data_IF_066977759933
#
_entry.id   IF_066977759933
#
_cell.length_a   1.000
_cell.length_b   1.000
_cell.length_c   1.000
_cell.angle_alpha   90.00
_cell.angle_beta   90.00
_cell.angle_gamma   90.00
#
_symmetry.space_group_name_H-M   'P 1'
#
loop_
_entity.id
_entity.type
_entity.pdbx_description
1 polymer ?
#
# COMPACT_ATOMS: atom_id res chain seq x y z
N UNK A 1 -3.30 0.92 -33.76
CA UNK A 1 -4.07 1.63 -32.20
C UNK A 1 -5.62 0.98 -32.37
N UNK A 2 -5.96 1.19 -30.74
CA UNK A 2 -6.57 0.21 -30.00
C UNK A 2 -8.03 0.82 -29.48
N UNK A 3 -9.01 0.30 -29.17
CA UNK A 3 -9.95 0.39 -28.51
C UNK A 3 -10.03 0.39 -26.89
N UNK A 4 -10.91 0.77 -26.47
CA UNK A 4 -10.88 0.63 -24.92
C UNK A 4 -11.15 -0.85 -24.40
N UNK A 5 -11.98 -1.48 -24.94
CA UNK A 5 -12.31 -3.05 -24.82
C UNK A 5 -11.62 -3.96 -25.18
N UNK A 6 -10.65 -3.40 -26.20
CA UNK A 6 -9.79 -4.65 -26.28
C UNK A 6 -8.11 -4.10 -25.28
N UNK A 7 -7.97 -2.86 -25.11
CA UNK A 7 -7.40 -2.64 -23.89
C UNK A 7 -7.65 -2.97 -21.96
N UNK A 8 -8.65 -3.17 -22.47
CA UNK A 8 -9.41 -3.59 -21.00
C UNK A 8 -8.82 -5.23 -21.21
N UNK A 9 -9.21 -6.25 -21.95
CA UNK A 9 -8.65 -7.41 -22.58
C UNK A 9 -7.32 -7.52 -22.07
N UNK A 10 -6.29 -6.72 -22.72
CA UNK A 10 -4.40 -6.71 -22.72
C UNK A 10 -4.26 -6.54 -20.94
N UNK A 11 -5.20 -5.57 -20.69
CA UNK A 11 -4.79 -5.29 -19.21
C UNK A 11 -5.79 -5.96 -18.18
N UNK A 12 -6.28 -6.85 -18.18
CA UNK A 12 -7.42 -7.86 -17.65
C UNK A 12 -8.05 -7.15 -16.37
N UNK A 13 -8.89 -5.85 -16.85
CA UNK A 13 -9.16 -4.82 -16.45
C UNK A 13 -10.71 -4.73 -16.63
N UNK A 14 -11.59 -3.77 -16.10
CA UNK A 14 -13.07 -3.67 -16.71
C UNK A 14 -12.82 -2.27 -17.70
N UNK A 15 -14.11 -1.92 -18.71
CA UNK A 15 -13.40 -1.14 -19.45
C UNK A 15 -13.45 0.23 -18.83
N UNK A 16 -14.79 0.25 -18.29
CA UNK A 16 -15.04 1.23 -16.91
C UNK A 16 -13.39 1.77 -16.56
N UNK A 17 -13.04 0.63 -15.73
CA UNK A 17 -11.50 1.00 -15.26
C UNK A 17 -10.47 1.79 -16.23
N UNK A 18 -10.75 1.11 -17.37
CA UNK A 18 -9.98 2.07 -18.58
C UNK A 18 -10.15 3.35 -19.02
N UNK A 19 -11.61 3.61 -18.68
CA UNK A 19 -11.65 4.97 -18.72
C UNK A 19 -11.96 5.82 -17.95
N UNK A 20 -11.26 5.19 -16.74
CA UNK A 20 -11.33 5.99 -15.35
C UNK A 20 -9.52 6.47 -15.40
N UNK A 21 -8.95 5.40 -15.45
CA UNK A 21 -7.10 5.53 -16.00
C UNK A 21 -6.72 6.81 -17.23
N UNK A 22 -7.80 6.72 -17.59
CA UNK A 22 -7.49 7.81 -19.38
C UNK A 22 -8.05 9.32 -18.65
N UNK A 23 -9.20 9.40 -18.03
CA UNK A 23 -10.05 10.71 -17.24
C UNK A 23 -8.48 10.92 -16.12
N UNK A 24 -8.12 10.11 -15.51
CA UNK A 24 -7.17 10.44 -14.58
C UNK A 24 -5.71 10.94 -14.99
N UNK A 25 -5.73 10.40 -16.59
CA UNK A 25 -4.52 11.00 -17.55
C UNK A 25 -3.37 10.02 -16.91
N UNK A 26 -3.49 8.37 -16.25
CA UNK A 26 -2.20 7.66 -15.65
C UNK A 26 -2.26 6.81 -16.77
N UNK A 27 -3.36 6.68 -17.72
CA UNK A 27 -2.46 5.59 -19.06
C UNK A 27 -2.61 6.89 -19.98
N UNK A 28 -1.67 6.80 -20.90
CA UNK A 28 -1.77 7.92 -22.19
C UNK A 28 -3.04 7.46 -23.67
N UNK A 29 -3.82 8.70 -23.75
CA UNK A 29 -4.46 8.06 -24.48
C UNK A 29 -5.02 8.91 -25.80
N UNK A 30 -5.55 9.15 -26.72
CA UNK A 30 -5.79 9.74 -28.56
C UNK A 30 -6.90 9.98 -27.95
N UNK A 31 -7.14 11.26 -28.26
CA UNK A 31 -8.93 11.66 -28.15
C UNK A 31 -9.34 12.04 -29.34
N UNK A 32 -10.39 11.53 -30.42
CA UNK A 32 -10.71 12.11 -31.69
C UNK A 32 -12.36 11.90 -31.34
N UNK A 33 -12.99 13.27 -30.73
CA UNK A 33 -14.13 13.75 -30.33
C UNK A 33 -13.95 12.97 -28.88
N UNK A 34 -15.51 12.62 -28.85
CA UNK A 34 -15.98 11.24 -27.81
C UNK A 34 -15.20 10.19 -28.08
N UNK A 35 -14.62 10.10 -28.79
CA UNK A 35 -13.71 8.04 -28.78
C UNK A 35 -12.72 8.48 -27.96
N UNK A 36 -12.01 7.30 -27.77
CA UNK A 36 -11.10 7.01 -26.87
C UNK A 36 -9.95 5.92 -27.32
N UNK A 37 -8.83 6.15 -27.89
CA UNK A 37 -8.17 5.46 -28.44
C UNK A 37 -6.66 5.13 -27.84
N UNK A 38 -6.27 3.65 -28.08
CA UNK A 38 -4.77 3.78 -27.44
C UNK A 38 -3.24 3.00 -27.96
N UNK A 39 -2.82 3.54 -27.89
CA UNK A 39 -1.73 2.94 -28.39
C UNK A 39 -1.21 1.81 -27.75
N UNK A 40 -1.12 1.01 -28.58
CA UNK A 40 0.02 -0.61 -27.68
C UNK A 40 0.54 -0.94 -27.32
N UNK A 41 1.90 0.14 -27.61
CA UNK A 41 2.72 0.43 -26.77
C UNK A 41 2.86 1.14 -25.54
N UNK A 42 1.87 1.87 -25.55
CA UNK A 42 1.57 3.14 -23.89
C UNK A 42 0.94 1.58 -23.12
N UNK A 43 -0.13 0.84 -23.27
CA UNK A 43 -0.45 0.20 -22.15
C UNK A 43 0.63 -1.00 -21.71
N UNK A 44 1.47 -1.63 -23.00
CA UNK A 44 2.87 -2.57 -22.68
C UNK A 44 3.38 -1.42 -21.55
N UNK A 45 4.05 -0.15 -21.85
CA UNK A 45 4.89 0.23 -20.88
C UNK A 45 3.74 0.61 -19.81
N UNK A 46 2.60 1.02 -19.73
CA UNK A 46 1.60 1.29 -18.33
C UNK A 46 1.91 -0.24 -17.20
N UNK A 47 1.76 -1.01 -18.15
CA UNK A 47 1.53 -2.99 -17.80
C UNK A 47 3.30 -3.16 -16.97
N UNK A 48 4.33 -2.18 -17.69
CA UNK A 48 5.33 -2.56 -17.51
C UNK A 48 5.71 -1.75 -15.70
N UNK A 49 5.35 -0.53 -16.16
CA UNK A 49 5.76 0.52 -14.90
C UNK A 49 4.81 -0.34 -13.83
N UNK A 50 3.49 -0.69 -13.60
CA UNK A 50 2.92 -1.31 -12.89
C UNK A 50 3.78 -2.54 -12.42
N UNK A 51 4.33 -3.27 -13.08
CA UNK A 51 5.29 -4.31 -12.58
C UNK A 51 6.00 -4.33 -11.40
N UNK A 52 5.74 -3.79 -10.31
CA UNK A 52 6.82 -3.85 -9.02
C UNK A 52 7.32 -5.19 -8.92
N UNK A 53 8.97 -5.09 -8.66
CA UNK A 53 10.07 -5.45 -8.74
C UNK A 53 10.23 -6.22 -7.21
N UNK A 54 9.08 -6.52 -6.39
CA UNK A 54 9.40 -7.32 -5.12
C UNK A 54 9.04 -6.21 -4.26
N UNK A 55 8.29 -5.69 -3.55
CA UNK A 55 8.22 -5.35 -2.09
C UNK A 55 9.90 -5.07 -1.97
N UNK A 56 10.29 -3.88 -1.84
CA UNK A 56 11.76 -4.04 -0.87
C UNK A 56 11.05 -4.52 0.75
N UNK A 57 11.43 -5.07 1.64
CA UNK A 57 11.12 -5.56 3.06
C UNK A 57 11.52 -4.09 3.68
N UNK A 58 12.38 -3.30 3.09
CA UNK A 58 12.74 -2.22 4.06
C UNK A 58 11.18 -1.52 4.44
N UNK A 59 10.75 -1.86 5.10
CA UNK A 59 9.48 -0.82 5.69
C UNK A 59 10.48 0.90 6.38
N UNK A 60 9.99 1.99 5.20
CA UNK A 60 10.38 3.34 6.01
C UNK A 60 8.95 3.49 6.57
N UNK A 61 8.61 2.70 7.67
CA UNK A 61 7.45 3.10 8.04
C UNK A 61 8.09 2.76 9.92
N UNK A 62 9.33 2.15 10.42
CA UNK A 62 9.55 1.86 11.53
C UNK A 62 10.57 3.00 11.73
N UNK A 63 10.15 4.43 11.27
CA UNK A 63 10.93 5.42 11.83
C UNK A 63 10.03 5.88 12.56
N UNK A 64 10.29 4.80 14.42
CA UNK A 64 10.03 5.40 15.59
C UNK A 64 10.11 6.71 15.82
N UNK A 65 8.86 7.37 15.57
CA UNK A 65 8.64 9.03 15.74
C UNK A 65 8.68 9.45 17.26
N UNK A 66 9.00 8.54 18.28
CA UNK A 66 9.79 9.08 19.62
C UNK A 66 10.94 9.09 19.48
N UNK A 67 12.02 9.06 18.44
CA UNK A 67 13.16 9.47 18.58
C UNK A 67 13.72 11.06 18.47
N UNK A 68 12.79 11.61 17.45
CA UNK A 68 13.19 13.35 17.65
C UNK A 68 12.21 14.41 18.46
N UNK A 69 11.35 13.51 19.36
CA UNK A 69 11.26 15.08 20.27
C UNK A 69 11.69 15.02 21.56
N UNK A 70 13.08 15.50 21.41
CA UNK A 70 14.18 16.32 22.78
C UNK A 70 13.82 17.62 22.35
N UNK A 71 12.49 18.39 21.92
CA UNK A 71 12.41 19.64 22.21
C UNK A 71 12.27 19.83 23.47
N UNK A 72 13.09 20.52 23.97
CA UNK A 72 13.34 21.13 24.81
C UNK A 72 12.58 22.63 25.13
N UNK A 73 11.24 22.75 25.53
CA UNK A 73 10.22 23.35 25.68
C UNK A 73 9.20 22.88 27.04
N UNK A 74 9.00 23.37 27.59
CA UNK A 74 8.04 22.86 28.41
C UNK A 74 6.59 23.52 28.40
N UNK A 75 6.64 24.02 27.43
CA UNK A 75 4.63 24.37 27.13
C UNK A 75 4.08 23.74 26.35
N UNK A 76 3.71 22.85 25.63
CA UNK A 76 3.34 21.82 25.15
C UNK A 76 3.20 20.91 25.73
N UNK A 77 3.93 19.96 27.26
CA UNK A 77 3.36 19.26 27.59
C UNK A 77 2.37 19.21 28.55
N UNK A 78 2.47 20.64 29.03
CA UNK A 78 1.37 20.82 29.66
C UNK A 78 0.11 20.81 29.76
N UNK A 79 -0.29 21.46 28.33
CA UNK A 79 -1.27 21.91 27.58
C UNK A 79 -1.68 20.24 27.09
N UNK A 80 -1.33 19.52 26.64
CA UNK A 80 -1.69 17.72 26.50
C UNK A 80 -2.19 17.07 27.80
N UNK A 81 -1.45 17.35 28.78
CA UNK A 81 -2.12 16.85 30.35
C UNK A 81 -3.48 17.61 30.79
N UNK A 82 -3.41 19.03 30.27
CA UNK A 82 -4.26 19.72 30.80
C UNK A 82 -5.69 18.86 30.36
N UNK A 83 -5.64 18.48 28.61
CA UNK A 83 -6.85 18.03 27.71
C UNK A 83 -7.14 16.74 28.01
N UNK A 84 -6.30 15.59 28.42
CA UNK A 84 -6.21 14.77 28.25
C UNK A 84 -6.95 14.24 29.24
N UNK A 85 -8.21 13.28 29.36
CA UNK A 85 -9.05 12.87 30.32
C UNK A 85 -7.79 11.94 30.90
N UNK A 86 -7.50 11.78 32.30
CA UNK A 86 -6.86 10.80 33.26
C UNK A 86 -7.53 9.65 33.00
N UNK A 87 -6.26 8.80 32.14
CA UNK A 87 -6.78 7.18 31.82
C UNK A 87 -6.45 6.69 33.22
N UNK A 88 -8.09 5.87 33.38
CA UNK A 88 -8.91 5.36 34.85
C UNK A 88 -7.96 3.96 34.26
N UNK A 89 -6.96 3.47 35.04
CA UNK A 89 -6.18 2.22 35.41
C UNK A 89 -7.31 1.25 35.29
N UNK A 90 -7.46 0.27 34.34
CA UNK A 90 -8.49 -1.05 35.06
C UNK A 90 -7.45 -1.83 35.47
N UNK A 91 -8.06 -2.67 36.44
CA UNK A 91 -7.01 -3.67 37.17
C UNK A 91 -7.37 -5.01 36.14
N UNK A 92 -7.19 -5.02 34.98
CA UNK A 92 -6.84 -5.89 34.05
C UNK A 92 -5.08 -6.63 34.66
N UNK A 93 -5.16 -7.58 35.56
CA UNK A 93 -4.35 -8.19 36.01
C UNK A 93 -4.97 -9.75 35.43
N UNK A 94 -5.46 -9.49 33.98
CA UNK A 94 -5.28 -11.15 33.48
C UNK A 94 -3.87 -11.44 32.66
N UNK A 95 -3.25 -12.32 33.25
CA UNK A 95 -2.00 -13.25 32.58
C UNK A 95 -2.23 -13.31 30.84
N UNK A 96 -1.52 -12.69 30.45
CA UNK A 96 -1.61 -12.71 28.73
C UNK A 96 -1.18 -14.29 28.53
N UNK A 97 -1.99 -15.19 28.13
CA UNK A 97 -1.02 -16.77 28.02
C UNK A 97 -0.23 -16.21 26.63
N UNK A 98 0.61 -16.53 26.81
CA UNK A 98 2.16 -16.58 25.43
C UNK A 98 1.72 -17.63 24.84
N UNK A 99 0.84 -17.41 23.87
CA UNK A 99 0.60 -18.36 22.27
C UNK A 99 1.53 -18.73 22.19
N UNK A 100 2.92 -18.95 21.86
CA UNK A 100 3.95 -19.39 21.32
C UNK A 100 3.84 -20.67 20.39
N UNK A 101 2.96 -20.05 18.99
CA UNK A 101 3.07 -21.17 18.31
C UNK A 101 4.70 -21.93 17.65
N UNK A 102 5.07 -23.35 18.31
CA UNK A 102 6.28 -23.24 17.65
C UNK A 102 6.75 -24.11 16.25
N UNK A 103 7.49 -23.04 15.32
CA UNK A 103 7.04 -23.46 14.22
C UNK A 103 7.82 -24.66 13.72
N UNK A 104 7.24 -25.84 13.57
CA UNK A 104 8.03 -26.75 12.94
C UNK A 104 8.67 -26.49 11.57
N UNK A 105 9.98 -26.90 11.38
CA UNK A 105 10.89 -27.46 10.76
C UNK A 105 10.56 -28.23 9.82
N UNK A 106 10.13 -28.46 8.42
CA UNK A 106 9.98 -29.45 7.90
C UNK A 106 11.46 -29.83 6.94
N UNK A 107 12.23 -31.04 7.38
CA UNK A 107 13.17 -31.24 6.74
C UNK A 107 12.81 -32.22 5.42
N UNK A 108 13.46 -31.30 4.41
CA UNK A 108 13.15 -31.79 3.35
C UNK A 108 14.30 -33.67 3.45
N UNK A 109 13.65 -34.90 2.62
CA UNK A 109 14.62 -35.70 2.44
C UNK A 109 14.62 -35.55 0.81
N UNK A 110 16.23 -36.06 0.52
CA UNK A 110 16.64 -36.56 -0.97
C UNK A 110 16.45 -38.06 -1.47
N UNK A 111 15.56 -37.82 -2.52
CA UNK A 111 15.37 -39.65 -2.96
C UNK A 111 16.09 -39.90 -3.40
N UNK A 112 16.41 -41.54 -3.48
CA UNK A 112 17.39 -42.28 -4.00
C UNK A 112 16.77 -42.34 -5.62
#
# INVERSE_FOLDING_TARGET
MIDAKTAAGMLGISDRTVYELAKSGRLHCYRFGTAVRFEESDIEEYKKSCRSVSTPATSVGALSSTRLLRASGSGLAAYFQKATRKPKPNDSTSKKRSDSTPLRLVSASPSH
#
